data_IF_175762130797
#
_entry.id   IF_175762130797
#
_cell.length_a   1.000
_cell.length_b   1.000
_cell.length_c   1.000
_cell.angle_alpha   90.00
_cell.angle_beta   90.00
_cell.angle_gamma   90.00
#
_symmetry.space_group_name_H-M   'P 1'
#
loop_
_entity.id
_entity.type
_entity.pdbx_description
1 polymer ?
#
# COMPACT_ATOMS: atom_id res chain seq x y z
N UNK A 1 27.98 3.19 -22.71
CA UNK A 1 27.24 1.65 -23.18
C UNK A 1 26.67 1.26 -21.64
N UNK A 2 24.90 0.77 -21.14
CA UNK A 2 24.84 0.39 -19.95
C UNK A 2 24.69 -1.18 -20.09
N UNK A 3 24.77 -0.78 -18.73
CA UNK A 3 24.50 -2.70 -18.30
C UNK A 3 23.21 -3.63 -18.63
N UNK A 4 22.18 -2.57 -18.42
CA UNK A 4 20.87 -3.00 -18.92
C UNK A 4 19.94 -2.14 -19.38
N UNK A 5 19.44 -1.81 -20.41
CA UNK A 5 18.63 -1.13 -21.25
C UNK A 5 17.12 -1.58 -20.99
N UNK A 6 15.90 -1.06 -20.60
CA UNK A 6 14.50 -0.68 -20.67
C UNK A 6 14.01 -0.39 -21.80
N UNK A 7 13.64 -0.44 -22.87
CA UNK A 7 13.01 0.17 -24.59
C UNK A 7 11.33 -0.02 -24.69
N UNK A 8 10.69 1.42 -24.63
CA UNK A 8 9.78 1.09 -24.56
C UNK A 8 8.59 2.46 -24.08
N UNK A 9 7.41 2.46 -24.22
CA UNK A 9 7.02 3.28 -23.56
C UNK A 9 7.17 3.38 -21.90
N UNK A 10 7.09 4.86 -21.30
CA UNK A 10 7.54 5.03 -19.94
C UNK A 10 6.87 6.51 -19.48
N UNK A 11 6.08 6.63 -18.41
CA UNK A 11 5.42 8.07 -17.77
C UNK A 11 6.43 8.32 -17.83
N UNK A 12 6.54 9.47 -17.83
CA UNK A 12 7.78 10.80 -17.33
C UNK A 12 6.87 11.88 -17.57
N UNK A 13 6.94 13.04 -16.27
CA UNK A 13 6.83 14.22 -16.42
C UNK A 13 5.09 14.01 -16.72
N UNK A 14 4.32 13.62 -16.17
CA UNK A 14 2.25 13.50 -16.71
C UNK A 14 2.53 12.89 -18.16
N UNK A 15 3.50 12.41 -19.16
CA UNK A 15 3.04 12.10 -20.13
C UNK A 15 4.03 10.36 -20.17
N UNK A 16 3.04 9.66 -21.43
CA UNK A 16 3.73 8.52 -21.46
C UNK A 16 4.37 8.81 -22.95
N UNK A 17 5.63 8.88 -22.77
CA UNK A 17 6.79 9.04 -24.29
C UNK A 17 7.09 7.19 -24.37
N UNK A 18 8.03 7.41 -26.14
CA UNK A 18 8.87 6.37 -25.99
C UNK A 18 9.95 6.70 -25.87
N UNK A 19 10.98 5.74 -25.68
CA UNK A 19 11.99 5.86 -25.72
C UNK A 19 13.11 4.54 -24.84
N UNK A 20 14.08 5.00 -23.98
CA UNK A 20 14.40 4.07 -23.50
C UNK A 20 15.86 4.74 -21.83
N UNK A 21 15.33 3.53 -20.95
CA UNK A 21 15.80 3.85 -19.26
C UNK A 21 16.99 2.91 -19.23
N UNK A 22 18.02 3.37 -19.67
CA UNK A 22 19.72 3.33 -19.27
C UNK A 22 20.27 2.78 -17.99
N UNK A 23 20.37 1.92 -16.91
CA UNK A 23 20.51 1.19 -15.91
C UNK A 23 22.34 0.40 -15.70
N UNK A 24 22.69 0.90 -14.53
CA UNK A 24 23.67 0.46 -14.56
C UNK A 24 23.65 0.13 -12.59
N UNK A 25 24.31 -1.00 -12.50
CA UNK A 25 24.45 -0.95 -10.84
C UNK A 25 23.32 -0.97 -9.89
N UNK A 26 22.11 -1.51 -11.06
CA UNK A 26 20.93 -1.19 -9.97
C UNK A 26 20.38 0.10 -9.80
N UNK A 27 21.14 1.34 -10.74
CA UNK A 27 20.23 2.71 -11.14
C UNK A 27 20.57 3.05 -12.08
N UNK A 28 19.30 3.98 -12.35
CA UNK A 28 18.79 4.79 -13.35
C UNK A 28 20.31 5.32 -13.80
N UNK A 29 20.90 5.87 -14.71
CA UNK A 29 21.84 6.67 -15.16
C UNK A 29 21.57 7.25 -16.62
N UNK A 30 20.21 6.98 -17.51
CA UNK A 30 20.10 7.79 -18.05
C UNK A 30 18.18 7.84 -18.30
N UNK A 31 17.79 8.30 -19.19
CA UNK A 31 16.53 8.14 -19.25
C UNK A 31 15.96 9.41 -20.64
N UNK A 32 15.92 8.53 -21.89
CA UNK A 32 16.31 9.26 -22.97
C UNK A 32 15.05 9.18 -24.35
N UNK A 33 14.19 10.25 -24.94
CA UNK A 33 13.50 9.51 -26.15
C UNK A 33 13.98 8.76 -27.15
N UNK A 34 15.21 8.60 -27.54
CA UNK A 34 15.50 7.67 -27.75
C UNK A 34 16.22 6.48 -27.83
N UNK A 35 16.67 5.65 -28.96
CA UNK A 35 17.22 4.43 -28.18
C UNK A 35 18.84 4.38 -28.13
N UNK A 36 18.92 3.88 -27.20
CA UNK A 36 20.35 3.74 -26.38
C UNK A 36 21.21 2.12 -26.51
N UNK A 37 22.02 2.31 -25.95
CA UNK A 37 22.87 0.78 -26.15
C UNK A 37 23.07 -0.02 -25.43
N UNK A 38 22.54 -0.97 -24.45
CA UNK A 38 23.12 -1.65 -23.09
C UNK A 38 23.72 -2.83 -23.90
N UNK A 39 24.34 -3.95 -22.85
CA UNK A 39 24.86 -4.96 -23.41
C UNK A 39 23.27 -5.57 -23.42
N UNK A 40 22.80 -5.81 -22.29
CA UNK A 40 21.51 -6.89 -22.29
C UNK A 40 20.28 -5.05 -22.99
N UNK A 41 19.15 -5.72 -23.69
CA UNK A 41 18.39 -4.90 -23.78
C UNK A 41 16.51 -5.59 -23.72
N UNK A 42 16.12 -4.62 -22.93
CA UNK A 42 14.60 -5.66 -22.94
C UNK A 42 13.55 -4.63 -23.97
N UNK A 43 13.14 -5.07 -24.91
CA UNK A 43 12.23 -4.44 -25.66
C UNK A 43 10.40 -4.18 -25.33
N UNK A 44 9.74 -3.46 -24.59
CA UNK A 44 8.47 -3.84 -24.75
C UNK A 44 7.75 -3.20 -25.81
N UNK A 45 7.52 -4.02 -26.67
CA UNK A 45 6.80 -3.76 -28.29
C UNK A 45 5.41 -3.69 -28.29
N UNK A 46 4.68 -3.54 -27.52
CA UNK A 46 3.13 -3.63 -27.30
C UNK A 46 2.54 -2.27 -26.74
N UNK A 47 1.30 -2.86 -26.27
CA UNK A 47 0.60 -1.89 -25.33
C UNK A 47 1.20 -1.51 -23.71
N UNK A 48 2.61 -2.46 -23.29
CA UNK A 48 3.36 -2.08 -22.28
C UNK A 48 3.66 -0.74 -21.82
N UNK A 49 3.59 -0.22 -20.67
CA UNK A 49 3.94 0.86 -20.36
C UNK A 49 4.86 0.46 -18.96
N UNK A 50 5.91 1.29 -19.01
CA UNK A 50 7.04 0.84 -17.74
C UNK A 50 6.39 2.04 -16.79
N UNK A 51 6.30 1.65 -15.36
CA UNK A 51 5.71 2.97 -14.71
C UNK A 51 6.58 2.86 -13.85
N UNK A 52 6.99 3.83 -12.61
CA UNK A 52 7.79 4.05 -11.81
C UNK A 52 7.49 3.00 -10.71
N UNK A 53 8.25 1.76 -10.05
CA UNK A 53 8.07 1.22 -9.08
C UNK A 53 6.68 1.70 -8.02
N UNK A 54 5.43 0.45 -8.53
CA UNK A 54 4.76 1.14 -7.63
C UNK A 54 4.51 0.94 -5.92
N UNK A 55 3.92 1.34 -5.12
CA UNK A 55 4.18 1.24 -3.08
C UNK A 55 2.93 0.97 -2.93
N UNK A 56 3.03 -0.29 -2.22
CA UNK A 56 1.66 -0.18 -0.80
C UNK A 56 1.96 0.03 0.50
N UNK A 57 1.30 1.51 0.73
CA UNK A 57 1.62 1.96 2.10
C UNK A 57 1.00 1.65 3.12
N UNK A 58 0.50 0.57 3.02
CA UNK A 58 -0.52 -0.72 4.06
C UNK A 58 -0.75 -1.88 3.66
N UNK A 59 0.40 -2.91 4.38
CA UNK A 59 -0.47 -4.23 4.16
C UNK A 59 0.17 -4.79 5.65
N UNK A 60 -0.42 -5.68 5.35
CA UNK A 60 -0.37 -6.61 7.31
C UNK A 60 0.09 -8.44 6.67
N UNK A 61 1.65 -8.34 7.20
CA UNK A 61 2.34 -9.83 5.94
C UNK A 61 2.39 -10.41 7.02
N UNK A 62 1.72 -10.57 8.06
CA UNK A 62 1.08 -11.87 9.30
C UNK A 62 2.27 -12.59 9.77
N UNK A 63 3.42 -12.66 9.44
CA UNK A 63 4.28 -13.42 10.12
C UNK A 63 3.88 -13.98 11.86
N UNK A 64 5.35 -14.73 12.52
CA UNK A 64 5.68 -14.76 13.84
C UNK A 64 4.65 -16.04 14.22
N UNK A 65 3.50 -15.90 15.02
CA UNK A 65 2.49 -16.72 15.41
C UNK A 65 0.79 -16.34 14.60
N UNK A 66 0.93 -15.92 13.17
CA UNK A 66 -0.32 -16.08 12.54
C UNK A 66 0.60 -16.42 11.43
N UNK A 67 1.73 -16.96 10.74
CA UNK A 67 1.94 -17.29 9.82
C UNK A 67 1.00 -17.89 8.42
N UNK A 68 0.30 -18.71 9.55
CA UNK A 68 -0.45 -19.63 8.95
C UNK A 68 -2.14 -18.71 7.54
N UNK A 69 -1.84 -17.23 8.15
CA UNK A 69 -2.89 -16.46 7.10
C UNK A 69 -1.53 -15.83 6.10
N UNK A 70 -0.79 -15.40 6.50
CA UNK A 70 0.35 -14.89 5.68
C UNK A 70 1.46 -14.90 6.31
N UNK A 71 2.93 -14.97 5.63
CA UNK A 71 4.19 -14.81 5.86
C UNK A 71 4.78 -13.31 5.08
N UNK A 72 5.89 -12.93 5.62
CA UNK A 72 6.96 -12.05 4.83
C UNK A 72 6.84 -12.55 3.14
N UNK A 73 7.33 -13.90 3.30
CA UNK A 73 8.05 -14.38 1.79
C UNK A 73 6.76 -13.92 0.70
N UNK A 74 5.28 -14.91 0.94
CA UNK A 74 4.12 -15.17 0.33
C UNK A 74 3.66 -13.91 0.34
N UNK A 75 3.38 -12.78 0.95
CA UNK A 75 2.87 -11.53 0.87
C UNK A 75 3.78 -10.77 0.26
N UNK A 76 5.02 -10.86 -0.01
CA UNK A 76 5.71 -10.13 -0.27
C UNK A 76 5.67 -10.34 -2.41
N UNK A 77 5.90 -12.00 -2.00
CA UNK A 77 5.43 -12.26 -3.82
C UNK A 77 4.73 -12.58 -4.06
N UNK A 78 3.27 -11.92 -3.54
CA UNK A 78 2.22 -11.41 -3.61
C UNK A 78 2.57 -9.87 -4.16
N UNK A 79 3.02 -9.15 -3.79
CA UNK A 79 3.01 -7.73 -3.87
C UNK A 79 3.77 -7.43 -5.31
N UNK A 80 5.24 -8.23 -5.28
CA UNK A 80 5.74 -8.79 -6.92
C UNK A 80 4.79 -8.87 -7.50
N UNK A 81 4.30 -9.92 -7.36
CA UNK A 81 3.52 -10.41 -8.24
C UNK A 81 2.25 -9.49 -8.84
N UNK A 82 1.62 -8.60 -7.95
CA UNK A 82 0.79 -7.21 -8.35
C UNK A 82 1.40 -6.31 -9.06
N UNK A 83 2.72 -5.92 -8.69
CA UNK A 83 3.43 -4.90 -9.68
C UNK A 83 3.83 -4.22 -8.76
N UNK A 84 3.38 -4.50 -7.13
CA UNK A 84 4.57 -3.79 -5.96
C UNK A 84 6.02 -3.75 -5.54
N UNK A 85 6.81 -2.70 -5.92
CA UNK A 85 8.25 -2.85 -5.53
C UNK A 85 8.36 -2.61 -4.43
N UNK A 86 7.78 -2.10 -3.44
CA UNK A 86 7.94 -1.98 -1.92
C UNK A 86 6.52 -1.67 -0.70
N UNK A 87 6.56 -2.55 0.44
CA UNK A 87 4.95 -2.69 0.97
C UNK A 87 5.67 -2.01 2.36
N UNK A 88 4.71 -1.42 3.29
CA UNK A 88 4.62 -0.80 4.68
C UNK A 88 3.83 -1.78 5.17
N UNK A 89 4.60 -2.71 6.09
CA UNK A 89 4.52 -4.00 6.83
C UNK A 89 4.07 -3.16 7.65
N UNK A 90 2.78 -3.71 8.39
CA UNK A 90 2.31 -2.79 9.39
C UNK A 90 2.61 -3.85 10.81
N UNK A 91 2.52 -2.85 12.23
CA UNK A 91 2.83 -3.85 13.45
C UNK A 91 2.28 -4.64 14.29
N UNK A 92 0.39 -4.83 13.63
CA UNK A 92 -0.24 -5.50 14.26
C UNK A 92 -0.31 -6.66 14.38
N UNK A 93 0.94 -7.92 14.27
CA UNK A 93 1.44 -9.16 14.29
C UNK A 93 0.96 -9.72 15.56
N UNK A 94 1.07 -11.02 15.80
CA UNK A 94 1.15 -11.36 17.22
C UNK A 94 2.60 -11.93 17.30
N UNK A 95 3.38 -12.04 18.38
CA UNK A 95 3.18 -10.75 19.12
C UNK A 95 3.28 -9.60 18.41
N UNK A 96 2.60 -8.28 18.78
CA UNK A 96 2.90 -7.00 17.68
C UNK A 96 3.91 -6.27 18.30
N UNK A 97 4.64 -5.54 17.78
CA UNK A 97 5.87 -5.13 17.42
C UNK A 97 5.76 -3.70 18.10
N UNK A 98 5.92 -3.55 19.38
CA UNK A 98 5.91 -2.76 20.21
C UNK A 98 6.75 -2.30 21.11
N UNK A 99 7.83 -3.37 20.72
CA UNK A 99 9.13 -2.93 22.01
C UNK A 99 10.04 -3.09 21.10
N UNK A 100 11.49 -2.92 21.43
CA UNK A 100 12.89 -2.92 20.26
C UNK A 100 12.71 -4.48 20.22
N UNK A 101 12.45 -5.25 20.90
CA UNK A 101 13.32 -6.67 20.68
C UNK A 101 12.35 -7.67 19.84
N UNK A 102 10.95 -7.15 20.01
CA UNK A 102 10.34 -7.49 18.84
C UNK A 102 10.50 -6.75 17.36
N UNK A 103 10.99 -5.54 17.91
CA UNK A 103 11.12 -5.03 16.40
C UNK A 103 12.78 -5.38 15.37
N UNK A 104 12.77 -6.12 16.37
CA UNK A 104 14.41 -6.43 15.70
C UNK A 104 13.72 -7.56 15.31
N UNK A 105 13.47 -8.59 16.00
CA UNK A 105 13.25 -9.89 15.13
C UNK A 105 12.31 -9.71 14.13
N UNK A 106 11.53 -8.22 13.58
CA UNK A 106 11.03 -8.56 13.12
C UNK A 106 11.44 -8.05 11.77
N UNK A 107 12.41 -7.39 12.17
CA UNK A 107 13.71 -6.52 11.00
C UNK A 107 14.29 -7.70 10.00
N UNK A 108 14.71 -8.39 11.24
CA UNK A 108 15.70 -10.14 10.96
C UNK A 108 14.75 -10.73 10.09
N UNK A 109 13.26 -10.87 10.11
CA UNK A 109 12.31 -12.00 9.23
C UNK A 109 12.40 -11.11 7.81
N UNK A 110 12.02 -10.05 7.70
CA UNK A 110 12.01 -8.89 6.85
C UNK A 110 12.92 -9.09 5.63
N UNK A 111 14.83 -9.00 6.45
CA UNK A 111 15.64 -8.87 5.73
C UNK A 111 16.17 -10.65 5.05
N UNK A 112 15.20 -11.46 5.40
CA UNK A 112 15.47 -12.91 5.40
C UNK A 112 14.66 -13.33 3.69
N UNK A 113 13.38 -12.65 3.90
CA UNK A 113 12.27 -13.80 3.58
C UNK A 113 11.71 -12.89 2.65
N UNK A 114 12.12 -11.50 2.20
CA UNK A 114 11.31 -10.19 1.91
C UNK A 114 11.57 -10.24 0.17
N UNK A 115 10.86 -10.29 -0.86
CA UNK A 115 11.17 -10.46 -2.29
C UNK A 115 10.72 -8.90 -3.06
N UNK A 116 10.48 -8.05 -2.09
CA UNK A 116 10.57 -6.92 -2.40
C UNK A 116 10.83 -5.51 -1.03
N UNK A 117 10.89 -4.48 -1.72
CA UNK A 117 11.80 -3.69 -0.35
C UNK A 117 10.62 -3.31 0.64
N UNK A 118 10.97 -2.68 1.89
CA UNK A 118 10.25 -2.54 2.65
C UNK A 118 10.34 -1.60 3.67
N UNK A 119 9.24 -1.36 4.59
CA UNK A 119 9.45 -0.23 5.32
C UNK A 119 8.57 -0.80 6.76
N UNK A 120 9.22 -0.76 7.45
CA UNK A 120 8.84 -1.75 8.72
C UNK A 120 8.48 -1.14 9.86
N UNK A 121 7.10 -1.00 10.27
CA UNK A 121 6.01 0.14 11.22
C UNK A 121 6.37 -0.32 12.48
N UNK A 122 6.14 0.48 13.70
CA UNK A 122 6.06 0.20 14.98
C UNK A 122 4.92 0.67 15.64
N UNK A 123 4.46 0.07 16.18
CA UNK A 123 3.03 0.15 17.32
C UNK A 123 3.20 1.39 18.57
N UNK A 124 2.70 2.18 18.28
CA UNK A 124 2.74 3.07 19.52
C UNK A 124 0.99 2.64 20.69
N UNK A 125 1.03 2.58 21.49
CA UNK A 125 -0.03 2.31 23.04
C UNK A 125 0.75 2.69 24.30
N UNK A 126 0.55 3.49 24.45
CA UNK A 126 1.55 3.85 25.60
C UNK A 126 2.86 3.22 26.10
N UNK A 127 3.43 3.24 24.93
CA UNK A 127 4.76 2.89 24.89
C UNK A 127 5.76 3.96 24.50
N UNK A 128 5.40 5.01 24.94
CA UNK A 128 6.79 5.72 24.59
C UNK A 128 8.14 5.80 24.51
N UNK A 129 8.53 5.26 25.35
CA UNK A 129 9.90 4.90 26.35
C UNK A 129 10.44 3.81 25.10
N UNK A 130 9.99 3.21 24.21
CA UNK A 130 10.46 2.22 23.77
C UNK A 130 10.58 2.47 22.34
N UNK A 131 9.37 3.41 21.85
CA UNK A 131 9.48 4.45 20.44
C UNK A 131 10.64 5.13 20.43
N UNK A 132 10.93 5.73 21.21
CA UNK A 132 12.21 6.45 20.77
C UNK A 132 13.35 5.74 21.08
N UNK A 133 14.01 4.64 21.18
CA UNK A 133 14.25 3.55 21.52
C UNK A 133 14.84 2.71 20.00
N UNK A 134 13.46 3.24 19.01
CA UNK A 134 13.35 2.52 17.62
C UNK A 134 14.25 3.13 16.71
N UNK A 135 14.59 2.96 15.77
CA UNK A 135 14.28 3.82 14.35
C UNK A 135 13.25 2.97 13.68
N UNK A 136 12.37 3.17 13.48
CA UNK A 136 11.23 2.43 12.50
C UNK A 136 11.08 3.58 11.58
N UNK A 137 10.50 2.94 10.24
CA UNK A 137 9.98 4.03 9.08
C UNK A 137 8.74 5.01 9.07
N UNK A 138 7.82 3.98 9.80
CA UNK A 138 6.78 4.76 9.97
C UNK A 138 5.85 4.47 11.05
N UNK A 139 5.34 4.52 12.44
CA UNK A 139 4.47 4.71 13.42
C UNK A 139 2.96 4.33 13.48
N UNK A 140 2.59 3.34 13.85
CA UNK A 140 1.28 2.58 13.34
C UNK A 140 0.22 3.37 14.75
N UNK A 141 -0.50 3.88 14.93
CA UNK A 141 -1.40 4.25 16.05
C UNK A 141 -3.09 3.63 15.63
N UNK A 142 -3.74 2.53 16.54
CA UNK A 142 -5.12 2.32 16.41
C UNK A 142 -6.13 3.02 17.68
N UNK A 143 -7.07 3.94 16.86
CA UNK A 143 -7.39 4.71 17.64
C UNK A 143 -8.82 4.05 18.61
N UNK A 144 -9.17 3.10 17.73
CA UNK A 144 -10.47 1.94 18.65
C UNK A 144 -9.45 0.35 18.17
N UNK A 145 -10.43 -0.40 18.69
CA UNK A 145 -10.64 -1.94 17.99
C UNK A 145 -10.17 -2.33 16.96
N UNK A 146 -9.13 -2.77 16.45
CA UNK A 146 -9.33 -3.59 15.64
C UNK A 146 -8.72 -4.73 15.58
N UNK A 147 -8.48 -5.16 14.64
CA UNK A 147 -7.37 -7.07 14.71
C UNK A 147 -6.43 -7.03 15.33
N UNK A 148 -6.39 -8.00 16.28
CA UNK A 148 -5.15 -7.77 17.45
C UNK A 148 -5.34 -7.30 18.58
N UNK A 149 -7.24 -6.42 18.98
CA UNK A 149 -7.10 -6.44 20.29
C UNK A 149 -6.29 -5.12 20.92
N UNK A 150 -5.09 -4.33 20.40
CA UNK A 150 -4.41 -3.16 20.96
C UNK A 150 -4.88 -2.11 20.48
N UNK A 151 -5.06 -0.80 20.96
CA UNK A 151 -5.37 0.01 20.58
C UNK A 151 -5.20 1.36 21.40
N UNK A 152 -4.54 2.56 21.21
CA UNK A 152 -4.59 3.70 21.86
C UNK A 152 -5.14 4.16 23.12
N UNK A 153 -5.07 4.34 24.43
CA UNK A 153 -5.95 4.49 25.35
C UNK A 153 -6.23 6.36 25.26
N UNK A 154 -5.01 6.99 24.76
CA UNK A 154 -4.68 8.40 24.63
C UNK A 154 -4.04 8.33 23.76
N UNK A 155 -4.71 8.68 22.36
CA UNK A 155 -4.53 8.98 20.84
C UNK A 155 -3.37 10.33 20.96
N UNK A 156 -3.53 10.71 21.82
CA UNK A 156 -2.69 12.74 21.73
C UNK A 156 -1.47 12.29 22.36
N UNK A 157 -1.60 11.63 23.65
CA UNK A 157 -0.37 11.01 24.31
C UNK A 157 1.00 10.19 23.02
N UNK A 158 -0.08 9.32 22.29
CA UNK A 158 1.09 8.37 21.75
C UNK A 158 1.29 8.91 20.38
N UNK A 159 0.35 10.10 19.57
CA UNK A 159 0.34 10.85 18.63
C UNK A 159 2.10 11.50 19.04
N UNK A 160 1.99 12.37 20.22
CA UNK A 160 2.85 13.26 20.06
C UNK A 160 4.63 12.87 20.49
N UNK A 161 4.87 11.18 21.22
CA UNK A 161 5.71 10.81 21.54
C UNK A 161 5.87 10.22 19.79
N UNK A 162 5.42 9.52 18.77
CA UNK A 162 5.89 9.52 17.75
C UNK A 162 6.72 9.44 17.15
N UNK A 163 8.32 9.56 16.68
CA UNK A 163 9.81 9.75 16.07
C UNK A 163 9.58 10.47 14.98
N UNK A 164 8.54 9.90 14.24
CA UNK A 164 8.03 10.17 12.99
C UNK A 164 6.72 9.79 12.38
N UNK A 165 6.52 9.88 11.24
CA UNK A 165 5.06 10.04 10.63
C UNK A 165 4.54 9.00 11.14
N UNK A 166 2.86 9.21 11.77
CA UNK A 166 1.79 8.34 11.88
C UNK A 166 0.92 7.86 11.22
N UNK A 167 0.79 6.73 10.90
CA UNK A 167 -0.13 6.07 10.44
C UNK A 167 -1.02 5.64 11.09
N UNK A 168 -2.37 5.96 10.93
CA UNK A 168 -3.77 5.85 12.24
C UNK A 168 -4.63 5.05 11.57
N UNK A 169 -5.14 4.17 12.09
CA UNK A 169 -6.74 3.69 11.98
C UNK A 169 -7.44 4.50 12.95
N UNK A 170 -8.06 5.33 12.46
CA UNK A 170 -9.54 6.27 12.84
C UNK A 170 -10.80 5.54 12.90
N UNK A 171 -11.17 4.82 14.08
CA UNK A 171 -12.58 4.64 13.97
C UNK A 171 -12.75 4.73 15.59
N UNK A 172 -13.51 5.99 16.47
CA UNK A 172 -14.34 6.07 17.94
C UNK A 172 -14.59 5.00 18.46
N UNK A 173 -13.82 4.61 19.85
CA UNK A 173 -13.85 3.08 20.44
C UNK A 173 -15.71 3.37 20.91
N UNK A 174 -15.73 4.65 21.53
CA UNK A 174 -17.18 5.26 22.47
C UNK A 174 -18.47 5.05 20.98
N UNK A 175 -18.17 5.19 20.36
CA UNK A 175 -19.17 4.84 19.13
C UNK A 175 -19.09 3.28 18.36
N UNK A 176 -17.77 2.54 18.73
CA UNK A 176 -17.90 1.54 18.47
C UNK A 176 -18.94 0.64 19.83
N UNK A 177 -18.28 0.79 20.99
CA UNK A 177 -19.12 0.11 21.59
C UNK A 177 -20.65 0.31 21.94
N UNK A 178 -20.97 1.57 21.61
CA UNK A 178 -22.07 2.09 21.11
C UNK A 178 -23.06 1.30 20.54
N UNK A 179 -22.33 1.33 19.02
CA UNK A 179 -22.86 0.60 18.01
C UNK A 179 -21.63 -0.55 17.23
N UNK A 180 -21.71 -2.04 17.72
CA UNK A 180 -20.84 -2.63 16.79
C UNK A 180 -20.47 -3.23 15.92
N UNK A 181 -21.81 -2.30 14.87
CA UNK A 181 -21.41 -2.63 13.29
C UNK A 181 -20.67 -1.45 12.66
N UNK A 182 -20.09 -0.80 13.86
CA UNK A 182 -19.25 0.50 13.34
C UNK A 182 -19.87 1.94 12.27
N UNK A 183 -20.61 2.28 12.54
CA UNK A 183 -21.45 3.35 11.88
C UNK A 183 -20.38 4.57 11.31
N UNK A 184 -20.50 4.81 9.95
CA UNK A 184 -19.86 5.92 9.87
C UNK A 184 -19.48 7.60 11.35
N UNK A 185 -20.12 7.59 11.90
CA UNK A 185 -19.86 8.53 12.49
C UNK A 185 -18.32 7.93 13.37
N UNK A 186 -18.13 7.06 13.68
CA UNK A 186 -17.28 6.03 14.59
C UNK A 186 -15.94 6.55 13.98
N UNK A 187 -15.92 6.44 12.38
CA UNK A 187 -14.82 6.87 11.63
C UNK A 187 -14.51 8.71 11.54
N UNK A 188 -15.40 9.53 11.60
CA UNK A 188 -15.74 10.49 11.46
C UNK A 188 -15.54 11.38 12.66
N UNK A 189 -15.69 10.58 13.42
CA UNK A 189 -15.22 11.18 15.10
C UNK A 189 -13.70 11.11 15.04
N UNK A 190 -13.26 9.97 15.06
CA UNK A 190 -11.90 9.63 15.02
C UNK A 190 -11.05 10.25 14.53
N UNK A 191 -11.57 10.39 12.88
CA UNK A 191 -10.97 11.46 11.99
C UNK A 191 -10.66 12.82 12.36
N UNK A 192 -11.53 13.56 12.88
CA UNK A 192 -11.81 15.01 13.50
C UNK A 192 -10.90 14.97 14.49
N UNK A 193 -10.83 13.93 15.82
CA UNK A 193 -9.75 13.65 16.85
C UNK A 193 -8.37 14.17 16.58
N UNK A 194 -8.04 12.90 15.55
CA UNK A 194 -6.91 12.77 14.70
C UNK A 194 -6.44 14.03 14.28
N UNK A 195 -7.20 14.98 13.48
CA UNK A 195 -6.95 16.14 12.91
C UNK A 195 -6.75 17.37 13.88
N UNK A 196 -7.55 17.16 14.93
CA UNK A 196 -7.31 18.18 16.18
C UNK A 196 -5.79 18.41 16.30
N UNK A 197 -5.24 16.88 16.93
CA UNK A 197 -4.09 16.53 17.62
C UNK A 197 -3.41 17.09 17.04
N UNK A 198 -3.03 17.05 15.21
CA UNK A 198 -2.15 17.25 14.27
C UNK A 198 -2.21 18.81 14.37
N UNK A 199 -3.17 18.98 14.30
CA UNK A 199 -3.15 20.87 14.17
C UNK A 199 -2.44 21.37 15.72
N UNK A 200 -2.83 20.61 16.82
CA UNK A 200 -2.09 21.26 18.08
C UNK A 200 -0.61 20.78 18.00
N UNK A 201 -0.30 19.75 17.28
CA UNK A 201 1.45 19.37 17.91
C UNK A 201 1.98 19.52 16.24
N UNK A 202 1.33 20.20 15.06
CA UNK A 202 2.04 20.28 14.16
C UNK A 202 3.22 19.21 13.62
N UNK A 203 2.69 17.76 13.89
CA UNK A 203 3.00 16.36 13.68
C UNK A 203 2.80 15.91 12.25
N UNK A 204 3.74 15.26 11.18
CA UNK A 204 3.11 14.18 10.34
C UNK A 204 2.09 13.67 10.89
N UNK A 205 1.20 13.14 10.12
CA UNK A 205 0.03 12.18 10.15
C UNK A 205 -0.45 11.64 8.97
N UNK A 206 -0.30 10.12 8.63
CA UNK A 206 -1.05 9.40 7.79
C UNK A 206 -2.88 8.73 8.34
N UNK A 207 -3.97 9.40 7.49
CA UNK A 207 -5.23 8.71 7.55
C UNK A 207 -5.49 7.62 6.85
N UNK A 208 -5.18 6.26 7.21
CA UNK A 208 -5.57 5.24 7.02
C UNK A 208 -7.00 4.43 6.29
N UNK A 209 -7.13 4.16 5.19
CA UNK A 209 -7.88 3.39 4.78
C UNK A 209 -9.81 4.42 5.05
N UNK A 210 -9.63 5.59 4.56
CA UNK A 210 -10.84 6.73 5.01
C UNK A 210 -11.76 5.63 4.03
N UNK A 211 -12.78 5.68 4.39
CA UNK A 211 -14.22 5.09 3.90
C UNK A 211 -15.48 5.82 3.34
N UNK A 212 -15.60 6.92 3.97
CA UNK A 212 -16.37 7.86 4.42
C UNK A 212 -16.30 9.19 3.75
N UNK A 213 -17.63 9.66 3.21
CA UNK A 213 -17.81 10.87 2.81
C UNK A 213 -17.59 11.98 3.43
N UNK A 214 -17.89 12.09 4.98
CA UNK A 214 -17.97 13.14 5.74
C UNK A 214 -16.24 13.25 6.56
N UNK A 215 -15.24 11.74 6.23
CA UNK A 215 -14.53 11.40 6.50
C UNK A 215 -13.45 12.58 5.79
N UNK A 216 -13.48 11.76 4.21
CA UNK A 216 -12.96 13.09 3.15
C UNK A 216 -12.83 14.10 3.57
N UNK A 217 -14.62 14.53 3.46
CA UNK A 217 -15.17 16.56 3.70
C UNK A 217 -13.86 16.52 4.79
N UNK A 218 -13.82 16.43 5.84
CA UNK A 218 -13.39 16.66 7.38
C UNK A 218 -11.43 17.00 7.12
N UNK A 219 -11.51 16.06 6.19
CA UNK A 219 -9.44 16.34 5.84
C UNK A 219 -9.19 17.34 4.62
N UNK A 220 -10.33 17.51 3.88
CA UNK A 220 -9.90 18.52 2.90
C UNK A 220 -10.37 19.36 2.78
N UNK A 221 -11.46 19.42 4.19
CA UNK A 221 -11.68 20.81 4.90
C UNK A 221 -10.44 21.46 5.58
N UNK A 222 -9.84 20.78 6.53
CA UNK A 222 -8.60 21.44 7.11
C UNK A 222 -7.36 21.60 6.22
N UNK A 223 -7.35 20.62 5.50
CA UNK A 223 -6.16 21.08 4.36
C UNK A 223 -4.57 21.46 5.21
N UNK A 224 -4.05 20.49 6.28
CA UNK A 224 -3.10 20.45 6.52
C UNK A 224 -1.85 20.04 5.57
N UNK A 225 -0.96 20.60 5.32
CA UNK A 225 0.28 19.60 4.09
C UNK A 225 0.61 18.86 5.01
N UNK A 226 1.13 19.10 6.46
CA UNK A 226 1.53 17.47 6.84
C UNK A 226 0.43 16.65 7.65
N UNK A 227 -0.85 16.21 6.57
CA UNK A 227 -1.53 15.50 6.53
C UNK A 227 -1.90 14.85 5.73
N UNK A 228 -1.67 13.19 5.32
CA UNK A 228 -1.89 13.00 4.19
C UNK A 228 -3.26 11.91 4.15
N UNK A 229 -4.19 11.38 3.49
CA UNK A 229 -4.79 9.95 3.66
C UNK A 229 -5.00 9.30 2.41
N UNK A 230 -5.39 7.81 3.14
CA UNK A 230 -5.34 6.58 2.03
C UNK A 230 -6.46 6.08 1.88
N UNK A 231 -7.18 5.99 0.47
CA UNK A 231 -8.30 5.02 0.42
C UNK A 231 -7.88 3.90 0.09
N UNK A 232 -8.74 2.35 -0.13
CA UNK A 232 -7.99 1.53 -0.02
C UNK A 232 -9.37 0.94 -1.87
N UNK A 233 -8.94 -0.14 -2.46
CA UNK A 233 -9.27 -0.47 -3.59
C UNK A 233 -10.92 -1.34 -3.19
N UNK A 234 -11.01 -1.47 -1.98
CA UNK A 234 -12.10 -2.58 -1.95
C UNK A 234 -13.23 -1.53 -0.67
N UNK A 235 -12.97 -0.18 -0.65
CA UNK A 235 -13.64 0.66 -0.54
C UNK A 235 -14.24 1.84 -1.41
N UNK A 236 -13.21 1.82 -2.90
CA UNK A 236 -13.84 2.48 -3.91
C UNK A 236 -14.53 1.76 -4.91
N UNK A 237 -14.53 -0.19 -5.00
CA UNK A 237 -15.40 -0.84 -5.34
C UNK A 237 -16.38 -1.82 -4.95
N UNK A 238 -15.88 -1.56 -3.77
CA UNK A 238 -17.89 -2.93 -3.04
C UNK A 238 -18.24 -1.69 -2.20
N UNK A 239 -19.32 -2.02 -1.09
CA UNK A 239 -20.26 -1.62 -0.62
C UNK A 239 -20.71 -2.77 0.27
N UNK A 240 -21.82 -1.59 1.11
CA UNK A 240 -22.50 -2.68 2.41
C UNK A 240 -22.95 -3.52 1.95
N UNK A 241 -23.78 -3.47 0.35
CA UNK A 241 -24.50 -4.08 -0.24
C UNK A 241 -23.54 -5.62 -0.38
N UNK A 242 -22.21 -5.54 -0.88
CA UNK A 242 -21.72 -6.66 -1.31
C UNK A 242 -21.29 -7.11 -0.45
N UNK A 243 -21.22 -7.00 1.15
CA UNK A 243 -20.38 -7.18 1.98
C UNK A 243 -21.92 -8.88 2.67
N UNK A 244 -23.14 -7.56 2.17
CA UNK A 244 -24.60 -8.22 2.95
C UNK A 244 -24.55 -9.66 1.94
N UNK A 245 -23.89 -9.95 0.82
CA UNK A 245 -24.25 -11.17 -0.29
C UNK A 245 -22.59 -11.55 0.54
N UNK A 246 -21.64 -11.43 0.97
CA UNK A 246 -20.80 -12.28 1.09
C UNK A 246 -20.27 -11.72 2.28
N UNK A 247 -20.36 -12.42 3.65
CA UNK A 247 -19.89 -12.25 4.49
C UNK A 247 -18.13 -12.29 4.56
N UNK A 248 -17.68 -13.44 3.91
CA UNK A 248 -15.88 -12.69 3.40
C UNK A 248 -15.64 -11.23 3.67
N UNK A 249 -16.63 -10.14 2.67
CA UNK A 249 -16.30 -9.38 2.89
C UNK A 249 -16.02 -7.97 3.97
N UNK A 250 -16.38 -8.65 5.37
CA UNK A 250 -16.03 -8.46 6.42
C UNK A 250 -14.32 -7.32 6.52
N UNK A 251 -13.92 -6.44 6.92
CA UNK A 251 -13.27 -5.64 6.91
C UNK A 251 -13.41 -4.27 8.03
N UNK A 252 -12.60 -3.50 8.00
CA UNK A 252 -12.76 -2.25 9.40
C UNK A 252 -11.38 -1.12 8.72
N UNK A 253 -11.62 0.17 8.04
CA UNK A 253 -13.52 0.57 8.61
C UNK A 253 -14.73 -0.05 7.20
N UNK A 254 -15.69 -0.33 8.02
CA UNK A 254 -16.47 -1.31 7.20
C UNK A 254 -16.98 -0.66 5.49
N UNK A 255 -17.35 -1.46 4.82
CA UNK A 255 -17.69 -1.55 3.38
C UNK A 255 -18.87 -0.45 3.94
N UNK A 256 -19.34 0.28 3.26
CA UNK A 256 -20.14 1.78 3.32
C UNK A 256 -21.07 1.67 2.48
N UNK A 257 -22.26 2.50 2.32
CA UNK A 257 -23.46 3.00 1.46
C UNK A 257 -22.68 3.11 0.11
N UNK A 258 -23.60 3.09 -1.08
CA UNK A 258 -23.06 3.45 -2.27
C UNK A 258 -22.92 4.76 -2.94
N UNK A 259 -23.31 5.45 -1.81
CA UNK A 259 -23.22 7.42 -1.31
C UNK A 259 -21.91 7.01 -0.96
N UNK A 260 -21.42 6.68 0.05
CA UNK A 260 -20.15 6.95 0.85
C UNK A 260 -18.96 6.50 -0.62
N UNK A 261 -19.23 5.21 -1.25
CA UNK A 261 -18.43 4.68 -2.12
C UNK A 261 -18.33 5.73 -3.23
N UNK A 262 -19.81 6.42 -4.03
CA UNK A 262 -19.29 7.78 -4.97
C UNK A 262 -18.77 8.84 -4.57
N UNK A 263 -19.17 8.98 -3.29
CA UNK A 263 -17.75 10.18 -2.64
C UNK A 263 -16.08 10.38 -2.91
N UNK A 264 -16.32 8.79 -2.65
CA UNK A 264 -14.73 8.96 -3.16
C UNK A 264 -14.72 8.66 -4.29
N UNK A 265 -15.31 8.28 -5.10
CA UNK A 265 -14.42 8.60 -6.23
C UNK A 265 -14.78 9.99 -6.80
N UNK A 266 -15.79 10.67 -6.47
CA UNK A 266 -15.61 12.19 -6.71
C UNK A 266 -14.97 12.77 -5.54
N UNK A 267 -14.38 12.34 -5.39
CA UNK A 267 -12.86 13.08 -4.33
C UNK A 267 -11.32 12.26 -4.70
N UNK A 268 -11.19 11.77 -5.85
CA UNK A 268 -10.60 10.95 -6.76
C UNK A 268 -9.64 11.66 -6.86
N UNK A 269 -9.14 13.07 -7.26
CA UNK A 269 -8.31 13.92 -7.81
C UNK A 269 -7.42 14.67 -6.50
N UNK A 270 -8.27 14.46 -4.77
CA UNK A 270 -7.87 15.10 -4.02
C UNK A 270 -7.35 14.17 -3.39
N UNK A 271 -7.59 12.80 -3.17
CA UNK A 271 -7.38 11.76 -2.32
C UNK A 271 -5.80 10.92 -2.75
N UNK A 272 -4.72 11.71 -2.25
CA UNK A 272 -3.56 11.60 -2.31
C UNK A 272 -2.65 10.07 -2.28
N UNK A 273 -3.11 9.13 -2.04
CA UNK A 273 -2.55 7.75 -1.38
C UNK A 273 -4.08 6.41 -1.46
N UNK A 274 -3.61 5.39 -2.64
CA UNK A 274 -4.14 3.94 -2.81
C UNK A 274 -3.22 3.02 -1.99
N UNK A 275 -3.79 2.83 -1.48
CA UNK A 275 -3.04 1.40 -0.63
C UNK A 275 -3.80 0.31 -0.39
N UNK A 276 -3.40 -1.39 -0.58
CA UNK A 276 -4.76 -2.34 -0.64
C UNK A 276 -4.88 -2.67 1.06
N UNK A 277 -4.00 -2.16 1.98
CA UNK A 277 -4.72 -2.58 3.21
C UNK A 277 -5.01 -4.01 3.57
N UNK A 278 -3.89 -4.78 2.52
CA UNK A 278 -3.36 -6.21 2.23
C UNK A 278 -3.60 -6.72 3.70
N UNK A 279 -4.80 -7.58 3.85
CA UNK A 279 -5.22 -8.33 5.41
C UNK A 279 -5.56 -9.80 5.25
N UNK A 280 -4.80 -10.19 4.75
CA UNK A 280 -5.07 -11.90 4.50
C UNK A 280 -5.57 -12.28 5.78
N UNK A 281 -5.99 -13.42 5.98
CA UNK A 281 -6.75 -14.60 6.55
C UNK A 281 -7.44 -15.91 5.77
N UNK A 282 -6.81 -16.88 6.98
CA UNK A 282 -7.61 -18.34 7.00
C UNK A 282 -9.32 -18.03 6.05
N UNK A 283 -9.60 -19.50 5.21
CA UNK A 283 -11.17 -18.99 5.57
C UNK A 283 -11.83 -19.38 7.07
N UNK A 284 -11.03 -20.49 7.36
CA UNK A 284 -11.39 -20.76 8.56
C UNK A 284 -11.51 -18.97 9.95
N UNK A 285 -10.36 -18.58 9.85
CA UNK A 285 -10.71 -17.38 10.73
C UNK A 285 -11.91 -16.27 9.83
N UNK A 286 -11.77 -16.20 8.37
CA UNK A 286 -13.31 -15.91 7.97
C UNK A 286 -14.33 -15.60 8.75
N UNK A 287 -14.41 -17.22 8.22
CA UNK A 287 -15.96 -17.72 8.88
C UNK A 287 -16.07 -17.31 10.56
N UNK A 288 -15.04 -17.57 11.28
CA UNK A 288 -15.60 -16.98 12.82
C UNK A 288 -15.24 -15.55 12.52
N UNK A 289 -15.24 -14.77 11.56
CA UNK A 289 -15.86 -13.14 11.67
C UNK A 289 -14.31 -11.99 11.82
N UNK A 290 -13.10 -12.98 11.50
CA UNK A 290 -11.66 -12.10 10.87
C UNK A 290 -12.46 -11.19 9.82
N UNK A 291 -11.69 -9.47 10.40
CA UNK A 291 -11.42 -9.04 9.24
C UNK A 291 -10.01 -8.36 8.48
N UNK A 292 -10.01 -8.63 7.08
CA UNK A 292 -9.32 -7.70 6.51
C UNK A 292 -9.63 -9.12 4.84
N UNK A 293 -9.34 -8.33 3.74
CA UNK A 293 -9.09 -8.88 2.54
C UNK A 293 -8.13 -8.68 2.20
N UNK A 294 -7.22 -9.89 1.38
CA UNK A 294 -6.23 -9.84 0.23
C UNK A 294 -6.26 -9.05 -0.91
N UNK A 295 -5.26 -8.08 -0.91
CA UNK A 295 -5.79 -6.39 -1.67
C UNK A 295 -4.68 -6.69 -2.94
N UNK A 296 -3.07 -7.20 -2.43
CA UNK A 296 -1.94 -7.08 -3.34
C UNK A 296 -1.47 -7.31 -4.67
N UNK A 297 -2.34 -9.03 -5.05
CA UNK A 297 -2.41 -9.07 -6.23
C UNK A 297 -3.31 -8.64 -6.72
N UNK A 298 -4.49 -7.83 -6.83
CA UNK A 298 -4.95 -7.62 -7.51
C UNK A 298 -5.48 -5.81 -7.67
N UNK A 299 -4.52 -5.11 -6.88
CA UNK A 299 -5.03 -3.54 -6.57
C UNK A 299 -4.82 -2.87 -7.91
N UNK A 300 -3.69 -2.98 -8.26
CA UNK A 300 -3.51 -2.29 -9.44
C UNK A 300 -3.92 -2.67 -10.91
N UNK A 301 -4.34 -4.36 -10.78
CA UNK A 301 -4.99 -4.75 -12.35
C UNK A 301 -6.54 -3.75 -12.08
N UNK A 302 -7.22 -3.58 -10.96
CA UNK A 302 -8.42 -2.87 -10.53
C UNK A 302 -8.17 -1.58 -11.12
N UNK A 303 -7.23 -1.02 -10.72
CA UNK A 303 -7.09 0.83 -10.76
C UNK A 303 -6.57 0.74 -12.74
N UNK A 304 -5.91 -0.36 -13.11
CA UNK A 304 -5.81 -0.27 -14.51
C UNK A 304 -7.23 -0.62 -15.22
N UNK A 305 -8.24 -1.78 -14.66
CA UNK A 305 -9.41 -1.76 -15.31
C UNK A 305 -10.06 -0.33 -15.37
N UNK A 306 -10.30 0.36 -14.11
CA UNK A 306 -11.04 1.56 -13.95
C UNK A 306 -10.35 2.51 -14.83
N UNK A 307 -8.96 2.67 -15.09
CA UNK A 307 -8.28 3.15 -16.40
C UNK A 307 -9.02 3.07 -17.48
N UNK A 308 -9.37 1.60 -17.98
CA UNK A 308 -9.61 1.75 -18.92
C UNK A 308 -11.63 1.57 -19.27
N UNK A 309 -12.17 2.13 -18.10
CA UNK A 309 -13.44 2.46 -17.96
C UNK A 309 -13.48 4.06 -17.98
N UNK A 310 -12.21 4.23 -18.07
CA UNK A 310 -12.15 6.37 -17.68
C UNK A 310 -12.81 6.88 -16.24
N UNK A 311 -12.78 6.26 -15.10
CA UNK A 311 -13.08 6.34 -13.72
C UNK A 311 -11.43 7.20 -13.62
N UNK A 312 -10.45 6.95 -14.13
CA UNK A 312 -9.06 7.54 -13.32
C UNK A 312 -8.14 6.89 -14.39
N UNK A 313 -6.93 7.96 -14.44
CA UNK A 313 -5.65 7.74 -15.42
C UNK A 313 -4.83 7.04 -14.66
N UNK A 314 -3.43 6.42 -16.00
CA UNK A 314 -2.33 5.52 -15.14
C UNK A 314 -1.04 6.58 -14.67
N UNK A 315 -1.83 7.65 -14.91
CA UNK A 315 -1.07 8.97 -13.92
C UNK A 315 -1.61 9.11 -12.47
N UNK A 316 -2.89 8.83 -12.41
CA UNK A 316 -3.37 8.73 -11.34
C UNK A 316 -2.64 7.67 -10.32
N UNK A 317 -2.63 6.51 -11.22
CA UNK A 317 -1.69 5.32 -10.82
C UNK A 317 -0.89 5.51 -10.06
N UNK A 318 0.39 6.44 -10.95
CA UNK A 318 1.73 6.46 -10.44
C UNK A 318 1.84 7.15 -9.48
N UNK A 319 0.72 8.36 -9.90
CA UNK A 319 0.80 9.64 -8.42
C UNK A 319 0.40 9.29 -6.97
N UNK A 320 -0.88 8.25 -6.81
CA UNK A 320 -1.72 7.80 -5.99
C UNK A 320 -0.77 6.58 -5.17
N UNK A 321 0.23 5.79 -6.12
CA UNK A 321 1.15 4.93 -5.33
C UNK A 321 2.70 4.57 -6.00
N UNK A 322 3.09 5.90 -6.25
CA UNK A 322 4.30 5.91 -6.20
C UNK A 322 4.94 7.33 -5.79
N UNK A 323 4.42 8.42 -7.01
CA UNK A 323 5.01 9.83 -5.93
C UNK A 323 4.64 10.21 -4.73
N UNK A 324 3.12 10.34 -4.33
CA UNK A 324 2.60 10.63 -3.50
C UNK A 324 3.15 9.71 -2.57
N UNK A 325 3.38 8.46 -2.12
CA UNK A 325 4.28 7.73 -1.26
C UNK A 325 5.56 8.10 -1.01
N UNK A 326 6.46 8.27 -1.75
CA UNK A 326 7.48 9.03 -1.82
C UNK A 326 7.42 10.22 -1.07
N UNK A 327 6.80 11.23 -1.42
CA UNK A 327 6.76 12.34 -0.81
C UNK A 327 6.23 12.52 0.58
N UNK A 328 5.25 11.42 1.07
CA UNK A 328 4.72 11.53 2.28
C UNK A 328 5.28 11.34 3.49
N UNK A 329 6.09 9.67 3.09
CA UNK A 329 6.27 9.15 3.77
C UNK A 329 8.16 9.47 3.77
N UNK A 330 8.67 10.22 2.61
CA UNK A 330 10.25 10.59 2.54
C UNK A 330 11.04 9.78 2.16
N UNK A 331 10.69 8.94 1.21
CA UNK A 331 11.57 7.69 1.02
C UNK A 331 12.72 8.10 -0.21
N UNK A 332 13.83 7.94 0.01
CA UNK A 332 15.25 8.25 -0.86
C UNK A 332 15.49 7.15 -1.98
N UNK A 333 16.07 7.95 -2.98
CA UNK A 333 16.59 6.77 -3.85
C UNK A 333 15.00 6.30 -4.94
N UNK A 334 14.19 6.75 -4.82
CA UNK A 334 12.89 5.97 -5.72
C UNK A 334 12.54 7.32 -6.41
N UNK A 335 12.82 8.43 -6.70
CA UNK A 335 12.23 9.60 -7.99
C UNK A 335 12.88 8.80 -9.39
N UNK A 336 11.43 8.88 -10.09
CA UNK A 336 11.89 8.39 -11.29
C UNK A 336 12.65 9.27 -12.28
N UNK A 337 14.26 9.38 -11.90
CA UNK A 337 15.11 10.43 -12.49
C UNK A 337 16.44 9.66 -12.25
N UNK A 338 17.64 9.62 -13.08
CA UNK A 338 18.67 9.58 -13.34
C UNK A 338 19.47 9.77 -11.38
N UNK A 339 19.69 8.68 -10.92
CA UNK A 339 20.99 8.96 -9.57
C UNK A 339 19.77 7.95 -8.53
N UNK A 340 18.81 7.62 -9.04
CA UNK A 340 17.91 6.64 -8.06
C UNK A 340 17.93 5.18 -9.00
N UNK A 341 16.85 4.76 -8.13
CA UNK A 341 16.98 2.82 -7.82
C UNK A 341 16.36 2.80 -9.43
N UNK A 342 16.43 1.44 -10.06
CA UNK A 342 16.02 1.09 -11.49
C UNK A 342 15.13 0.25 -11.03
N UNK A 343 14.14 0.55 -10.66
CA UNK A 343 12.86 0.00 -10.05
C UNK A 343 11.38 0.26 -10.39
N UNK A 344 11.26 -0.68 -11.45
CA UNK A 344 9.71 -0.52 -12.37
C UNK A 344 8.68 -1.33 -12.17
N UNK A 345 7.28 -1.23 -12.72
CA UNK A 345 6.61 -1.86 -12.54
C UNK A 345 5.56 -2.11 -14.25
N UNK A 346 5.76 -2.83 -15.20
CA UNK A 346 5.38 -2.98 -16.00
C UNK A 346 4.01 -3.74 -16.62
N UNK A 347 3.45 -2.82 -17.21
CA UNK A 347 2.05 -3.16 -17.08
C UNK A 347 1.11 -3.52 -18.56
N UNK A 348 0.41 -3.72 -18.76
CA UNK A 348 -0.31 -4.18 -20.30
C UNK A 348 -1.40 -3.63 -20.05
N UNK A 349 -1.82 -2.39 -19.96
CA UNK A 349 -3.08 -2.12 -20.05
C UNK A 349 -4.30 -2.35 -20.77
N UNK A 350 -3.99 -3.31 -21.76
CA UNK A 350 -5.03 -3.49 -22.95
C UNK A 350 -5.34 -5.20 -22.59
N UNK A 351 -4.45 -6.13 -21.36
CA UNK A 351 -4.38 -7.49 -21.55
C UNK A 351 -5.92 -7.60 -20.57
N UNK A 352 -6.46 -8.95 -21.46
CA UNK A 352 -7.79 -9.17 -20.80
C UNK A 352 -7.21 -10.58 -20.12
N UNK A 353 -7.97 -10.58 -18.78
CA UNK A 353 -7.77 -11.89 -17.75
C UNK A 353 -8.91 -11.84 -16.50
N UNK A 354 -8.43 -13.16 -16.06
CA UNK A 354 -9.59 -13.31 -15.09
C UNK A 354 -8.99 -13.29 -13.74
N UNK A 355 -9.59 -13.11 -12.52
CA UNK A 355 -9.10 -13.30 -11.38
C UNK A 355 -9.04 -14.87 -11.12
N UNK A 356 -8.32 -15.29 -10.39
CA UNK A 356 -8.09 -16.05 -9.91
C UNK A 356 -7.32 -16.76 -8.63
N UNK A 357 -7.66 -16.55 -7.55
CA UNK A 357 -7.31 -16.58 -5.99
C UNK A 357 -6.66 -17.72 -6.03
N UNK A 358 -6.73 -19.00 -6.67
CA UNK A 358 -5.95 -20.16 -6.63
C UNK A 358 -3.98 -20.17 -6.90
N UNK A 359 -4.02 -19.70 -7.90
CA UNK A 359 -2.85 -18.91 -8.22
C UNK A 359 -1.91 -17.84 -7.83
N UNK A 360 -2.71 -17.56 -6.95
CA UNK A 360 -2.05 -15.96 -6.26
C UNK A 360 -1.47 -16.81 -5.73
N UNK A 361 0.07 -15.83 -4.64
CA UNK A 361 0.77 -16.03 -4.15
C UNK A 361 0.39 -15.69 -2.63
N UNK A 362 -0.47 -15.00 -2.27
CA UNK A 362 -1.06 -14.92 -0.92
C UNK A 362 -1.20 -15.69 -0.09
N UNK A 363 -1.23 -16.07 0.80
CA UNK A 363 -1.68 -17.61 1.63
C UNK A 363 -2.75 -17.65 1.57
N UNK A 364 -3.77 -16.38 1.79
CA UNK A 364 -5.64 -16.42 1.66
C UNK A 364 -6.30 -17.27 1.09
N UNK A 365 -5.65 -17.67 -0.64
CA UNK A 365 -6.31 -17.73 -1.53
C UNK A 365 -7.57 -18.05 -1.89
N UNK A 366 -7.95 -16.54 -1.53
CA UNK A 366 -9.49 -16.29 -1.84
C UNK A 366 -9.46 -14.71 -2.41
N UNK A 367 -10.22 -14.13 -3.31
CA UNK A 367 -10.38 -13.24 -3.38
C UNK A 367 -11.53 -12.39 -3.43
N UNK A 368 -12.19 -11.08 -3.02
CA UNK A 368 -13.75 -10.18 -3.50
C UNK A 368 -14.11 -10.34 -4.94
N UNK A 369 -12.55 -10.54 -6.01
CA UNK A 369 -12.84 -10.23 -7.05
C UNK A 369 -12.53 -11.96 -7.84
N UNK A 370 -13.02 -12.89 -7.40
CA UNK A 370 -12.85 -14.37 -7.82
C UNK A 370 -13.83 -14.20 -8.69
N UNK A 371 -13.65 -14.66 -10.44
CA UNK A 371 -14.16 -14.79 -11.24
C UNK A 371 -14.04 -14.03 -11.99
N UNK A 372 -14.02 -12.27 -11.86
CA UNK A 372 -14.47 -11.06 -12.54
C UNK A 372 -13.00 -11.27 -13.18
N UNK A 373 -13.55 -10.84 -14.79
CA UNK A 373 -12.69 -10.24 -15.93
C UNK A 373 -12.10 -9.03 -15.52
N UNK A 374 -10.61 -8.69 -15.43
CA UNK A 374 -10.39 -6.94 -15.58
C UNK A 374 -9.60 -7.00 -16.55
N UNK A 375 -9.11 -5.63 -17.22
CA UNK A 375 -8.55 -5.18 -18.42
C UNK A 375 -7.90 -4.44 -18.36
N UNK A 376 -6.55 -4.64 -17.85
CA UNK A 376 -5.01 -4.31 -17.18
C UNK A 376 -4.77 -5.25 -16.67
N UNK A 377 -3.10 -5.67 -17.32
CA UNK A 377 -2.63 -6.71 -16.34
C UNK A 377 -1.22 -6.17 -16.02
N UNK A 378 -0.43 -6.33 -14.85
CA UNK A 378 1.37 -6.39 -14.56
C UNK A 378 1.74 -7.35 -15.09
N UNK A 379 2.69 -7.26 -15.87
CA UNK A 379 3.34 -8.29 -17.00
C UNK A 379 4.96 -8.65 -16.43
N UNK A 380 4.89 -7.79 -15.74
CA UNK A 380 6.92 -7.81 -15.26
C UNK A 380 7.28 -6.38 -14.45
N UNK A 381 8.06 -7.07 -13.01
CA UNK A 381 8.50 -6.57 -12.08
C UNK A 381 9.47 -6.40 -11.89
N UNK A 382 10.64 -5.17 -12.06
CA UNK A 382 11.86 -4.89 -11.86
C UNK A 382 12.22 -4.27 -10.53
N UNK A 383 13.23 -4.90 -9.89
CA UNK A 383 13.66 -4.82 -8.88
C UNK A 383 15.24 -4.23 -8.82
N UNK A 384 15.97 -2.73 -8.90
CA UNK A 384 16.84 -2.23 -8.82
C UNK A 384 18.13 -2.85 -10.35
N UNK A 385 17.25 -3.04 -11.40
CA UNK A 385 17.91 -3.49 -12.83
C UNK A 385 17.47 -4.69 -12.67
N UNK A 386 16.82 -5.33 -11.60
CA UNK A 386 16.90 -7.19 -12.04
C UNK A 386 15.25 -7.59 -12.17
N UNK A 387 15.04 -8.03 -13.37
CA UNK A 387 14.01 -8.64 -13.32
C UNK A 387 13.21 -9.25 -12.09
N UNK A 388 12.45 -9.68 -11.75
CA UNK A 388 11.77 -10.34 -10.48
C UNK A 388 10.93 -11.46 -10.57
N UNK A 389 9.77 -10.38 -11.27
CA UNK A 389 8.74 -11.45 -11.59
C UNK A 389 8.78 -11.05 -13.50
N UNK A 390 8.51 -12.15 -14.30
CA UNK A 390 8.09 -12.22 -15.72
C UNK A 390 7.06 -13.04 -16.03
N UNK A 391 5.44 -12.39 -16.40
CA UNK A 391 4.41 -13.71 -16.98
C UNK A 391 3.71 -14.31 -15.75
N UNK A 392 3.83 -14.07 -14.90
CA UNK A 392 2.85 -14.16 -13.47
C UNK A 392 4.36 -15.61 -12.56
N UNK A 393 5.32 -15.71 -12.93
CA UNK A 393 6.22 -16.04 -12.45
C UNK A 393 7.12 -15.75 -11.41
N UNK A 394 7.34 -15.50 -10.27
CA UNK A 394 8.61 -15.33 -9.26
C UNK A 394 10.09 -15.64 -9.63
N UNK A 395 10.78 -15.05 -9.78
CA UNK A 395 12.32 -15.07 -10.28
C UNK A 395 13.01 -14.67 -9.26
N UNK A 396 14.00 -15.54 -8.77
CA UNK A 396 15.24 -15.57 -7.81
C UNK A 396 14.67 -15.93 -6.39
N UNK A 397 15.32 -14.69 -5.30
CA UNK A 397 15.77 -15.67 -3.82
C UNK A 397 15.15 -14.03 -3.26
N UNK A 398 15.17 -14.27 -2.38
CA UNK A 398 14.33 -12.86 -1.40
C UNK A 398 15.82 -12.09 -1.25
N UNK A 399 15.11 -10.78 -2.14
CA UNK A 399 16.50 -9.95 -2.35
C UNK A 399 15.72 -8.48 -1.69
N UNK A 400 14.49 -8.06 -0.96
CA UNK A 400 13.96 -7.14 -0.96
C UNK A 400 14.81 -6.40 0.28
N UNK A 401 15.19 -5.09 0.22
CA UNK A 401 15.86 -4.39 1.43
C UNK A 401 15.32 -3.33 2.09
N UNK A 402 15.55 -3.13 3.07
CA UNK A 402 14.50 -1.67 4.24
C UNK A 402 15.04 -0.30 3.19
N UNK A 403 13.49 0.40 3.27
CA UNK A 403 14.06 1.50 2.52
C UNK A 403 14.59 2.56 3.30
N UNK A 404 15.13 3.93 2.89
CA UNK A 404 15.57 4.76 3.27
C UNK A 404 14.42 6.09 3.26
N UNK A 405 13.59 5.94 5.21
CA UNK A 405 12.33 6.91 5.05
C UNK A 405 13.09 7.55 5.87
N UNK A 406 13.07 8.94 5.36
CA UNK A 406 13.80 10.45 5.98
C UNK A 406 12.98 11.35 6.69
N UNK A 407 11.80 11.05 6.63
CA UNK A 407 10.76 12.08 6.71
C UNK A 407 10.05 12.72 5.54
N UNK A 408 8.36 12.69 5.45
CA UNK A 408 7.84 13.17 4.61
C UNK A 408 8.36 14.93 3.96
N UNK A 409 8.07 15.21 2.68
CA UNK A 409 8.17 16.67 2.62
C UNK A 409 6.37 16.75 2.23
N UNK A 410 6.10 17.87 3.10
CA UNK A 410 4.93 17.96 3.07
C UNK A 410 4.22 19.22 1.80
#
# INVERSE_FOLDING_TARGET
>A
MHELVLSGKFVLNGEIVRGSIGIDNGIITDISKRDIKGEETIVFRNNEVILPGLIDTHVHLRDFEQKEKETVESGTKAAVHGGITAVFDMPNTKPPIMDIKTFKERLNILEKHAYTDYAAGFLLAGNCGEASGVRADFYKIFMGTSTGGIFSEDFEIDYSCAPGIASVHAEDPEAINKNPDRPPEAEIRAINKALNAAEKLGKPLNICHVSTAGGIEAILKKNFPWVSFEVTPHHLFLTKMDFEENPLLKVYPPLRSEEHRKALWQSLSKIPIIASDHAPHTIEDKKAGAAGIPGLETEVALLLDATNRGLMTIFDIVEKMHDNPVRFFGIKGRDFSPGNEATFTIADPRREWTVKPEEFYTKAKWSPWEGKKLKGKVVMTVLKGRVVMEDDEIIGKPEGVRLDVQGGKY
#
